data_IF_135996301545
#
_entry.id   IF_135996301545
#
_cell.length_a   1.000
_cell.length_b   1.000
_cell.length_c   1.000
_cell.angle_alpha   90.00
_cell.angle_beta   90.00
_cell.angle_gamma   90.00
#
_symmetry.space_group_name_H-M   'P 1'
#
loop_
_entity.id
_entity.type
_entity.pdbx_description
1 polymer ?
#
# COMPACT_ATOMS: atom_id res chain seq x y z
N UNK A 1 5.95 -20.00 6.17
CA UNK A 1 5.55 -19.07 6.18
C UNK A 1 4.15 -18.70 6.07
N UNK A 2 3.60 -17.73 6.28
CA UNK A 2 1.94 -17.77 6.51
C UNK A 2 1.74 -16.37 5.37
N UNK A 3 0.82 -16.56 4.51
CA UNK A 3 0.21 -15.39 3.43
C UNK A 3 -1.10 -15.23 4.06
N UNK A 4 -1.52 -15.77 4.61
CA UNK A 4 -3.10 -15.69 4.79
C UNK A 4 -3.53 -14.50 5.29
N UNK A 5 -3.29 -13.83 6.43
CA UNK A 5 -3.60 -12.79 7.09
C UNK A 5 -3.37 -11.09 5.83
N UNK A 6 -1.78 -11.23 5.27
CA UNK A 6 -1.89 -10.57 3.96
C UNK A 6 -2.22 -10.38 2.63
N UNK A 7 -2.90 -12.01 2.32
CA UNK A 7 -4.35 -12.63 1.53
C UNK A 7 -5.17 -11.67 1.69
N UNK A 8 -6.36 -11.99 3.10
CA UNK A 8 -7.05 -11.38 3.54
C UNK A 8 -7.24 -9.89 3.53
N UNK A 9 -6.08 -9.00 4.10
CA UNK A 9 -6.13 -7.78 3.89
C UNK A 9 -6.00 -7.26 2.83
N UNK A 10 -5.55 -7.82 1.51
CA UNK A 10 -5.48 -7.58 0.23
C UNK A 10 -6.52 -7.62 -0.55
N UNK A 11 -7.74 -8.86 0.03
CA UNK A 11 -9.34 -8.94 -0.77
C UNK A 11 -9.76 -7.85 -0.02
N UNK A 12 -9.60 -7.09 1.42
CA UNK A 12 -10.32 -6.18 1.66
C UNK A 12 -10.28 -4.72 0.52
N UNK A 13 -9.04 -4.53 0.55
CA UNK A 13 -8.36 -3.50 -0.02
C UNK A 13 -9.56 -3.08 -1.30
N UNK A 14 -10.12 -2.09 -1.65
CA UNK A 14 -11.05 -1.56 -2.52
C UNK A 14 -10.49 -1.48 -3.76
N UNK A 15 -9.17 -0.79 -4.61
CA UNK A 15 -8.94 -0.95 -5.65
C UNK A 15 -7.96 -2.69 -6.09
N UNK A 16 -8.49 -3.51 -5.15
CA UNK A 16 -7.71 -5.00 -4.98
C UNK A 16 -8.58 -5.90 -5.29
N UNK A 17 -9.31 -6.34 -3.94
CA UNK A 17 -10.27 -7.16 -3.94
C UNK A 17 -9.57 -8.79 -4.21
N UNK A 18 -10.31 -9.47 -3.90
CA UNK A 18 -9.87 -10.78 -4.06
C UNK A 18 -9.19 -11.31 -5.69
N UNK A 19 -10.65 -10.97 -6.40
CA UNK A 19 -10.35 -10.99 -8.02
C UNK A 19 -8.92 -10.56 -8.17
N UNK A 20 -8.27 -9.92 -8.07
CA UNK A 20 -6.98 -9.20 -8.10
C UNK A 20 -5.37 -9.86 -7.68
N UNK A 21 -5.80 -11.00 -6.70
CA UNK A 21 -5.16 -11.46 -6.34
C UNK A 21 -3.91 -12.16 -7.22
N UNK A 22 -2.85 -12.27 -7.79
CA UNK A 22 -2.67 -13.23 -8.45
C UNK A 22 -1.78 -14.77 -8.09
N UNK A 23 -0.71 -14.00 -7.30
CA UNK A 23 -0.14 -15.18 -6.62
C UNK A 23 0.99 -15.06 -5.50
N UNK A 24 1.78 -15.45 -4.56
CA UNK A 24 2.95 -15.50 -3.68
C UNK A 24 3.50 -16.50 -3.86
N UNK A 25 4.80 -16.09 -3.04
CA UNK A 25 5.57 -17.06 -2.75
C UNK A 25 6.60 -16.86 -1.68
N UNK A 26 7.64 -18.19 -1.36
CA UNK A 26 8.62 -18.09 -0.72
C UNK A 26 10.00 -18.82 -0.96
N UNK A 27 10.90 -18.23 -0.84
CA UNK A 27 12.10 -19.22 -1.06
C UNK A 27 12.64 -20.52 -0.51
N UNK A 28 11.79 -20.80 0.80
CA UNK A 28 11.52 -21.61 1.65
C UNK A 28 12.88 -21.59 2.80
N UNK A 29 13.33 -20.01 2.57
CA UNK A 29 14.45 -19.53 4.05
C UNK A 29 13.67 -18.46 4.10
N UNK A 30 14.13 -17.00 3.98
CA UNK A 30 13.82 -16.18 4.21
C UNK A 30 12.67 -14.79 2.98
N UNK A 31 13.51 -15.04 1.69
CA UNK A 31 13.08 -14.02 0.60
C UNK A 31 11.72 -14.60 0.60
N UNK A 32 10.78 -13.84 0.07
CA UNK A 32 9.02 -13.65 -0.27
C UNK A 32 8.50 -13.37 -0.80
N UNK A 33 7.56 -12.99 -1.85
CA UNK A 33 6.89 -12.06 -2.83
C UNK A 33 5.34 -12.05 -2.71
N UNK A 34 4.60 -11.01 -2.92
CA UNK A 34 3.10 -11.06 -3.15
C UNK A 34 2.83 -10.54 -3.95
N UNK A 35 1.96 -11.10 -5.00
CA UNK A 35 2.38 -10.19 -6.39
C UNK A 35 0.24 -10.24 -6.67
N UNK A 36 -0.28 -8.36 -7.14
CA UNK A 36 -1.42 -8.63 -7.51
C UNK A 36 -1.57 -7.37 -8.37
N UNK A 37 -3.27 -7.33 -8.68
CA UNK A 37 -3.43 -6.22 -9.83
C UNK A 37 -4.16 -4.84 -8.87
N UNK A 38 -4.00 -3.93 -9.27
CA UNK A 38 -4.46 -2.81 -9.08
C UNK A 38 -5.87 -2.20 -9.45
N UNK A 39 -6.51 -2.19 -9.75
CA UNK A 39 -8.06 -1.79 -10.84
C UNK A 39 -7.69 -0.14 -10.71
N UNK A 40 -6.80 0.32 -11.64
CA UNK A 40 -6.26 1.33 -12.54
C UNK A 40 -7.74 2.39 -12.85
N UNK A 41 -8.86 2.06 -13.01
CA UNK A 41 -9.95 2.78 -13.55
C UNK A 41 -10.88 3.17 -11.58
N UNK A 42 -10.28 1.69 -10.97
CA UNK A 42 -11.02 2.55 -9.85
C UNK A 42 -10.90 3.57 -8.63
N UNK A 43 -11.11 4.55 -8.28
CA UNK A 43 -11.34 5.90 -8.21
C UNK A 43 -10.22 6.38 -7.28
N UNK A 44 -10.06 4.80 -6.80
CA UNK A 44 -8.79 5.24 -5.56
C UNK A 44 -7.53 4.48 -5.58
N UNK A 45 -7.38 4.05 -6.72
CA UNK A 45 -6.18 3.38 -7.53
C UNK A 45 -5.21 3.78 -7.26
N UNK A 46 -5.00 5.25 -7.57
CA UNK A 46 -3.60 6.23 -7.24
C UNK A 46 -3.40 6.48 -5.64
N UNK A 47 -4.61 6.58 -5.19
CA UNK A 47 -4.37 6.46 -3.57
C UNK A 47 -4.08 5.41 -3.15
N UNK A 48 -4.11 3.91 -3.30
CA UNK A 48 -3.76 3.09 -3.06
C UNK A 48 -2.31 2.85 -3.25
N UNK A 49 -1.92 3.14 -4.50
CA UNK A 49 -0.13 2.89 -4.65
C UNK A 49 0.24 4.24 -4.07
N UNK A 50 -0.21 5.11 -3.13
CA UNK A 50 0.82 5.81 -2.82
C UNK A 50 0.78 5.73 -1.50
N UNK A 51 -0.50 4.97 -1.10
CA UNK A 51 -0.22 4.64 0.54
C UNK A 51 0.32 3.44 1.27
N UNK A 52 0.44 3.19 0.12
CA UNK A 52 1.22 1.38 -0.05
C UNK A 52 2.56 1.81 -0.64
N UNK A 53 3.08 3.02 -1.16
CA UNK A 53 4.60 3.54 -1.37
C UNK A 53 4.94 4.02 -0.50
N UNK A 54 4.23 4.98 0.57
CA UNK A 54 4.37 4.83 1.51
C UNK A 54 4.92 4.06 2.72
N UNK A 55 4.00 3.00 3.02
CA UNK A 55 3.79 2.45 4.10
C UNK A 55 5.49 1.41 3.76
N UNK A 56 5.44 1.12 2.78
CA UNK A 56 6.06 -0.68 1.99
C UNK A 56 7.62 -0.10 1.47
N UNK A 57 7.53 1.13 1.18
CA UNK A 57 9.02 1.45 0.77
C UNK A 57 9.54 2.77 1.58
N UNK A 58 9.06 3.76 2.37
CA UNK A 58 9.39 4.72 2.60
C UNK A 58 8.25 5.72 3.95
N UNK A 59 8.22 5.49 4.96
CA UNK A 59 7.49 5.94 6.18
C UNK A 59 7.88 7.36 6.36
N UNK A 60 9.52 7.46 6.36
CA UNK A 60 10.21 8.63 6.61
C UNK A 60 10.96 8.65 5.58
N UNK A 61 11.86 9.98 5.94
CA UNK A 61 13.20 9.94 5.07
C UNK A 61 14.55 9.57 6.20
N UNK A 62 14.26 8.59 7.12
CA UNK A 62 15.01 8.23 8.17
C UNK A 62 14.71 6.77 8.20
N UNK A 63 13.54 6.09 7.93
CA UNK A 63 13.15 5.01 8.59
C UNK A 63 12.47 4.72 7.04
N UNK A 64 13.21 3.03 6.79
CA UNK A 64 12.93 2.53 5.05
C UNK A 64 12.54 1.16 5.68
N UNK A 65 11.44 0.31 5.70
CA UNK A 65 11.40 -1.11 6.14
C UNK A 65 12.23 -1.93 5.11
N UNK A 66 12.65 -3.32 5.10
CA UNK A 66 13.01 -3.79 4.22
C UNK A 66 12.31 -4.64 3.48
N UNK A 67 10.82 -4.04 2.78
CA UNK A 67 10.12 -4.40 2.05
C UNK A 67 10.54 -3.58 0.72
N UNK A 68 10.27 -4.01 -0.46
CA UNK A 68 9.95 -3.22 -1.69
C UNK A 68 8.78 -3.37 -2.14
N UNK A 69 7.98 -2.50 -2.85
CA UNK A 69 6.74 -2.37 -3.30
C UNK A 69 6.72 -1.30 -4.40
N UNK A 70 6.73 -2.37 -5.65
CA UNK A 70 7.46 -1.74 -7.40
C UNK A 70 6.12 -2.59 -8.36
N UNK A 71 5.71 -1.49 -9.62
CA UNK A 71 4.86 -2.12 -10.65
C UNK A 71 6.14 -3.47 -11.32
N UNK A 72 5.35 -4.08 -11.83
CA UNK A 72 5.67 -5.41 -13.06
C UNK A 72 4.92 -5.43 -14.01
N UNK A 73 5.41 -5.77 -15.55
CA UNK A 73 4.59 -6.07 -16.25
C UNK A 73 5.19 -7.04 -17.05
N UNK A 74 4.68 -7.92 -17.64
CA UNK A 74 4.47 -8.69 -18.71
C UNK A 74 6.41 -8.60 -19.99
N UNK A 75 6.71 -8.80 -20.29
CA UNK A 75 7.42 -8.58 -21.73
C UNK A 75 7.29 -7.86 -22.47
N UNK A 76 7.80 -6.58 -23.00
CA UNK A 76 7.40 -5.65 -23.84
C UNK A 76 6.24 -6.26 -25.31
N UNK A 77 6.81 -7.67 -25.64
CA UNK A 77 5.96 -7.69 -27.11
C UNK A 77 4.51 -8.84 -26.34
N UNK A 78 4.32 -8.79 -25.22
CA UNK A 78 2.82 -9.45 -24.62
C UNK A 78 1.96 -8.41 -23.46
N UNK A 79 3.00 -7.02 -23.55
CA UNK A 79 2.28 -6.14 -22.61
C UNK A 79 1.27 -5.53 -23.10
N UNK A 80 0.20 -4.61 -22.99
CA UNK A 80 -0.58 -3.65 -23.18
C UNK A 80 -1.04 -2.88 -22.35
N UNK A 81 -2.19 -2.69 -22.18
CA UNK A 81 -3.10 -1.46 -21.79
C UNK A 81 -2.69 -1.71 -19.89
N UNK A 82 -2.08 -0.95 -18.96
CA UNK A 82 -2.35 -0.52 -17.93
C UNK A 82 -2.85 -1.63 -16.92
N UNK A 83 -4.37 -1.47 -17.40
CA UNK A 83 -5.57 -2.25 -17.08
C UNK A 83 -6.15 -3.45 -17.06
N UNK A 84 -4.66 -3.90 -18.18
CA UNK A 84 -5.12 -5.97 -18.00
C UNK A 84 -3.61 -6.35 -18.01
N UNK A 85 -2.54 -5.53 -17.84
CA UNK A 85 -0.76 -6.44 -17.74
C UNK A 85 -0.27 -5.49 -16.85
N UNK A 86 -0.53 -4.29 -16.14
CA UNK A 86 0.38 -3.74 -14.52
C UNK A 86 -0.21 -4.61 -13.67
N UNK A 87 0.64 -5.17 -12.95
CA UNK A 87 1.02 -5.52 -11.50
C UNK A 87 1.89 -5.06 -10.80
N UNK A 88 1.47 -5.13 -9.40
CA UNK A 88 2.85 -4.99 -8.51
C UNK A 88 2.95 -5.76 -7.71
N UNK A 89 4.64 -5.69 -7.27
CA UNK A 89 4.99 -6.78 -6.72
C UNK A 89 5.22 -6.02 -5.02
N UNK A 90 4.72 -6.66 -3.91
CA UNK A 90 5.36 -6.94 -2.45
C UNK A 90 6.74 -7.84 -2.57
N UNK A 91 7.84 -7.49 -2.09
CA UNK A 91 9.03 -8.37 -1.80
C UNK A 91 9.68 -7.34 -0.64
N UNK A 92 10.58 -9.05 -0.26
CA UNK A 92 11.05 -8.60 1.15
C UNK A 92 12.29 -9.92 1.13
N UNK A 93 13.50 -9.45 1.93
CA UNK A 93 14.81 -10.55 1.70
C UNK A 93 15.31 -10.70 3.07
N UNK A 94 14.41 -10.00 4.12
CA UNK A 94 14.80 -9.83 5.51
C UNK A 94 14.28 -10.85 6.66
N UNK A 95 15.12 -11.61 7.73
CA UNK A 95 14.74 -13.30 7.96
C UNK A 95 13.66 -12.75 8.86
N UNK A 96 13.37 -11.73 9.59
CA UNK A 96 12.66 -11.50 10.85
C UNK A 96 10.88 -10.19 9.83
N UNK A 97 11.66 -10.28 9.00
CA UNK A 97 10.60 -9.26 7.83
C UNK A 97 9.14 -10.26 7.42
N UNK A 98 8.19 -11.00 8.13
CA UNK A 98 7.54 -11.79 7.03
C UNK A 98 5.88 -10.94 6.94
N UNK A 99 5.45 -11.83 5.74
CA UNK A 99 4.21 -11.53 5.42
C UNK A 99 2.96 -10.94 6.40
N UNK A 100 3.18 -11.72 7.83
CA UNK A 100 1.93 -11.21 8.77
C UNK A 100 2.89 -10.12 9.42
N UNK A 101 4.39 -9.90 9.62
CA UNK A 101 4.31 -8.34 9.97
C UNK A 101 4.14 -7.23 9.02
N UNK A 102 4.56 -7.20 7.53
CA UNK A 102 4.00 -6.15 6.92
C UNK A 102 1.94 -6.60 7.13
N UNK A 103 1.91 -7.04 7.26
CA UNK A 103 -0.16 -7.14 7.61
C UNK A 103 0.12 -6.15 8.82
N UNK A 104 0.83 -6.22 10.31
CA UNK A 104 0.54 -5.48 11.00
C UNK A 104 1.09 -4.01 10.66
N UNK A 105 2.12 -3.36 10.02
CA UNK A 105 2.13 -2.20 9.51
C UNK A 105 1.20 -1.94 8.49
N UNK A 106 0.68 -2.40 7.63
CA UNK A 106 -0.25 -1.93 7.21
C UNK A 106 -2.02 -1.73 7.72
N UNK A 107 -2.12 -2.38 8.50
CA UNK A 107 -3.29 -2.34 9.35
C UNK A 107 -3.16 -0.82 10.72
N UNK A 108 -1.74 -0.53 10.83
CA UNK A 108 -1.72 0.12 11.98
C UNK A 108 -1.41 1.72 10.81
N UNK A 109 -1.70 1.96 10.00
CA UNK A 109 -1.43 3.16 8.91
C UNK A 109 -2.26 3.00 7.98
N UNK A 110 -2.82 1.90 7.43
CA UNK A 110 -3.89 2.24 6.34
C UNK A 110 -5.27 2.60 7.05
N UNK A 111 -6.35 2.92 6.42
CA UNK A 111 -7.84 3.12 6.45
C UNK A 111 -8.41 1.35 7.44
N UNK A 112 -8.78 1.73 8.39
CA UNK A 112 -9.15 0.76 9.59
C UNK A 112 -10.68 1.23 9.87
N UNK A 113 -11.30 0.78 9.11
CA UNK A 113 -10.96 -0.86 8.44
C UNK A 113 -11.03 -0.06 7.38
N UNK A 114 -10.11 -0.92 6.28
CA UNK A 114 -9.47 -0.75 5.02
C UNK A 114 -10.22 -0.97 3.91
N UNK A 115 -11.27 -1.70 3.93
CA UNK A 115 -12.48 -2.01 2.88
C UNK A 115 -13.39 -0.44 3.32
N UNK A 116 -13.27 0.46 3.89
CA UNK A 116 -13.74 1.50 4.13
C UNK A 116 -13.72 2.69 3.01
N UNK A 117 -13.83 2.80 1.57
CA UNK A 117 -13.82 3.69 0.84
C UNK A 117 -13.43 5.52 1.45
N UNK A 118 -14.42 5.78 2.10
CA UNK A 118 -14.36 7.22 2.52
C UNK A 118 -13.21 7.74 3.26
N UNK A 119 -12.58 6.37 4.34
CA UNK A 119 -11.50 6.34 4.86
C UNK A 119 -10.55 7.06 4.29
N UNK A 120 -10.39 6.39 3.15
CA UNK A 120 -9.47 6.24 1.92
C UNK A 120 -9.15 8.26 1.77
N UNK A 121 -9.91 8.59 1.78
CA UNK A 121 -10.27 10.32 1.00
C UNK A 121 -10.09 10.93 1.66
N UNK A 122 -8.20 11.20 1.62
CA UNK A 122 -7.27 12.30 2.17
C UNK A 122 -8.50 13.62 1.88
N UNK A 123 -9.17 14.00 3.41
CA UNK A 123 -9.10 15.96 2.49
C UNK A 123 -8.33 16.71 2.02
N UNK A 124 -8.18 16.17 0.69
CA UNK A 124 -7.60 17.01 0.26
C UNK A 124 -7.80 18.90 -0.12
N UNK A 125 -9.04 19.12 0.55
CA UNK A 125 -9.24 20.38 0.39
C UNK A 125 -8.54 21.32 1.55
N UNK A 126 -7.35 21.83 1.05
CA UNK A 126 -7.35 22.82 1.70
C UNK A 126 -7.68 23.96 2.02
N UNK A 127 -9.17 24.24 1.50
CA UNK A 127 -9.78 25.57 1.71
C UNK A 127 -10.34 25.49 3.19
N UNK A 128 -10.43 24.29 3.60
CA UNK A 128 -10.93 24.42 5.17
C UNK A 128 -9.09 24.84 5.69
N UNK A 129 -8.50 24.91 5.80
CA UNK A 129 -6.80 24.84 6.03
C UNK A 129 -6.86 26.71 5.80
N UNK A 130 -7.04 27.31 5.07
CA UNK A 130 -6.95 28.77 4.37
C UNK A 130 -7.69 29.75 5.26
N UNK A 131 -9.35 28.75 5.72
CA UNK A 131 -10.27 29.43 6.29
C UNK A 131 -9.50 29.05 8.42
N UNK A 132 -8.77 28.35 8.89
CA UNK A 132 -8.45 28.19 9.73
C UNK A 132 -7.47 29.23 10.01
N UNK A 133 -7.64 29.83 12.12
CA UNK A 133 -7.00 30.87 12.02
C UNK A 133 -4.98 30.20 12.42
N UNK A 134 -4.67 30.87 12.42
CA UNK A 134 -2.92 30.76 12.56
C UNK A 134 -2.59 29.59 13.97
N UNK A 135 -3.17 29.97 14.89
CA UNK A 135 -3.40 29.54 16.04
C UNK A 135 -3.46 27.69 16.01
N UNK A 136 -5.04 27.70 15.38
CA UNK A 136 -5.26 26.85 15.03
C UNK A 136 -4.20 25.60 14.47
N UNK A 137 -3.40 26.26 13.42
CA UNK A 137 -2.55 25.47 12.17
C UNK A 137 -1.78 24.84 13.17
N UNK A 138 -1.06 25.69 13.89
CA UNK A 138 -0.18 25.39 14.74
C UNK A 138 -0.08 24.36 15.52
N UNK A 139 -1.48 24.05 16.28
CA UNK A 139 -1.90 22.77 16.65
C UNK A 139 -1.88 21.20 16.24
N UNK A 140 -2.18 21.68 14.78
CA UNK A 140 -2.08 20.12 13.70
C UNK A 140 -0.64 19.90 13.47
N UNK A 141 0.46 20.57 13.79
CA UNK A 141 1.62 20.06 13.48
C UNK A 141 2.16 19.59 14.56
N UNK A 142 2.40 17.89 14.92
CA UNK A 142 3.02 17.98 15.92
C UNK A 142 4.50 18.90 16.27
N UNK A 143 4.69 18.65 17.81
CA UNK A 143 5.78 18.76 18.16
C UNK A 143 7.05 18.39 17.58
N UNK A 144 7.52 19.21 16.94
CA UNK A 144 8.86 18.34 16.72
C UNK A 144 9.92 18.31 17.48
N UNK A 145 11.02 16.51 17.21
CA UNK A 145 11.34 15.97 18.70
C UNK A 145 12.32 16.43 18.79
#
# INVERSE_FOLDING_TARGET
>A
MNFDRLYQFFCKVPSVQEARIVAHGADGQHAWWFKFNIDVEHPLAWQTVQELGHVLNYLSTNERLPTQFFPVSPPPYMNGEAKDFLAWVIQCNHPEFTPDVVCDWLEARLPNPVEDETQWKIKTDLSELEQMADKDLDQLIPPSP
#
